data_IF_135843029586
#
_entry.id   IF_135843029586
#
_cell.length_a   1.000
_cell.length_b   1.000
_cell.length_c   1.000
_cell.angle_alpha   90.00
_cell.angle_beta   90.00
_cell.angle_gamma   90.00
#
_symmetry.space_group_name_H-M   'P 1'
#
loop_
_entity.id
_entity.type
_entity.pdbx_description
1 polymer ?
#
# COMPACT_ATOMS: atom_id res chain seq x y z
N UNK A 1 17.31 25.04 19.88
CA UNK A 1 16.24 24.72 20.81
C UNK A 1 15.45 25.56 19.95
N UNK A 2 15.30 25.01 18.72
CA UNK A 2 14.32 25.10 18.16
C UNK A 2 13.73 23.91 16.98
N UNK A 3 14.33 22.79 17.47
CA UNK A 3 13.93 21.72 16.83
C UNK A 3 13.50 20.28 17.77
N UNK A 4 13.10 20.86 19.08
CA UNK A 4 12.12 19.96 19.96
C UNK A 4 10.77 20.60 20.22
N UNK A 5 10.42 21.88 19.33
CA UNK A 5 9.05 22.18 19.43
C UNK A 5 8.26 22.00 18.37
N UNK A 6 8.96 21.16 17.19
CA UNK A 6 8.04 20.76 15.60
C UNK A 6 7.54 19.20 16.44
N UNK A 7 8.61 18.51 17.41
CA UNK A 7 7.67 17.42 17.73
C UNK A 7 6.83 17.54 18.60
N UNK A 8 6.18 18.22 19.39
CA UNK A 8 5.39 18.91 20.56
C UNK A 8 4.26 19.36 19.81
N UNK A 9 4.52 19.53 18.56
CA UNK A 9 3.60 20.50 17.19
C UNK A 9 2.94 19.59 16.71
N UNK A 10 3.46 18.26 16.65
CA UNK A 10 3.55 16.67 15.92
C UNK A 10 2.61 15.71 17.07
N UNK A 11 2.58 15.93 18.14
CA UNK A 11 2.16 15.13 19.02
C UNK A 11 0.61 15.57 18.99
N UNK A 12 -0.28 16.19 18.75
CA UNK A 12 -1.63 17.05 18.93
C UNK A 12 -2.06 16.75 17.83
N UNK A 13 -1.66 15.29 16.75
CA UNK A 13 -2.87 14.89 15.77
C UNK A 13 -3.06 13.41 15.85
N UNK A 14 -2.51 13.27 17.24
CA UNK A 14 -2.90 11.85 17.85
C UNK A 14 -3.84 11.72 18.83
N UNK A 15 -3.51 12.93 19.88
CA UNK A 15 -3.80 12.98 21.05
C UNK A 15 -5.28 13.58 21.25
N UNK A 16 -5.74 14.84 20.20
CA UNK A 16 -6.99 14.66 20.11
C UNK A 16 -7.73 14.38 18.86
N UNK A 17 -8.74 13.16 19.93
CA UNK A 17 -9.66 12.85 19.02
C UNK A 17 -9.50 11.19 17.97
N UNK A 18 -9.32 10.27 18.87
CA UNK A 18 -9.68 8.77 17.71
C UNK A 18 -10.65 8.96 16.54
N UNK A 19 -11.87 10.00 16.63
CA UNK A 19 -12.17 10.13 15.38
C UNK A 19 -11.77 11.11 14.35
N UNK A 20 -10.58 11.88 14.10
CA UNK A 20 -10.50 12.63 13.17
C UNK A 20 -9.24 12.05 12.32
N UNK A 21 -8.43 11.27 12.61
CA UNK A 21 -7.23 10.76 11.53
C UNK A 21 -7.98 9.64 10.59
N UNK A 22 -9.03 9.42 11.23
CA UNK A 22 -9.89 8.04 10.14
C UNK A 22 -10.84 9.37 8.89
N UNK A 23 -10.87 10.52 9.49
CA UNK A 23 -11.78 11.33 8.30
C UNK A 23 -10.57 12.02 7.46
N UNK A 24 -9.35 11.85 7.23
CA UNK A 24 -8.25 12.20 6.18
C UNK A 24 -8.89 11.62 5.02
N UNK A 25 -9.25 12.48 3.70
CA UNK A 25 -9.61 11.93 2.63
C UNK A 25 -8.60 12.06 1.51
N UNK A 26 -6.91 12.46 2.59
CA UNK A 26 -5.98 12.80 1.52
C UNK A 26 -4.83 11.66 2.00
N UNK A 27 -4.30 10.69 2.01
CA UNK A 27 -2.82 9.41 2.01
C UNK A 27 -1.53 10.62 2.22
N UNK A 28 -1.20 10.78 3.57
CA UNK A 28 -0.05 11.78 3.13
C UNK A 28 1.25 11.10 3.53
N UNK A 29 2.56 10.87 2.37
CA UNK A 29 3.46 10.19 2.54
C UNK A 29 4.96 11.12 2.69
N UNK A 30 6.01 10.28 3.27
CA UNK A 30 7.22 11.63 3.65
C UNK A 30 7.77 11.26 2.42
N UNK A 31 8.18 12.09 1.66
CA UNK A 31 9.54 11.97 0.78
C UNK A 31 10.61 11.86 1.01
N UNK A 32 11.92 10.75 1.37
CA UNK A 32 12.78 11.03 2.32
C UNK A 32 13.56 12.01 1.13
N UNK A 33 13.54 11.40 -0.41
CA UNK A 33 14.59 12.52 -1.14
C UNK A 33 14.59 13.61 -1.05
N UNK A 34 13.06 14.63 -1.20
CA UNK A 34 12.56 15.64 -1.03
C UNK A 34 12.67 16.17 0.10
N UNK A 35 12.68 15.34 1.04
CA UNK A 35 12.23 15.26 2.63
C UNK A 35 11.01 16.23 2.90
N UNK A 36 9.97 16.30 1.91
CA UNK A 36 8.51 16.62 2.11
C UNK A 36 7.30 15.60 2.55
N UNK A 37 6.05 16.27 2.93
CA UNK A 37 4.88 15.33 3.10
C UNK A 37 4.22 15.76 1.64
N UNK A 38 4.24 14.88 0.85
CA UNK A 38 3.30 14.62 -0.46
C UNK A 38 2.23 13.67 -0.25
N UNK A 39 1.06 14.61 -0.99
CA UNK A 39 -0.37 13.49 -0.67
C UNK A 39 -0.34 12.49 -1.94
N UNK A 40 -0.85 11.16 -1.52
CA UNK A 40 -0.93 10.23 -2.43
C UNK A 40 -2.11 10.67 -3.10
N UNK A 41 -2.01 11.06 -4.17
CA UNK A 41 -3.27 10.29 -5.32
C UNK A 41 -4.33 9.86 -5.35
N UNK A 42 -5.17 10.02 -5.20
CA UNK A 42 -6.51 8.62 -4.57
C UNK A 42 -7.70 9.09 -5.19
N UNK A 43 -8.03 8.63 -6.06
CA UNK A 43 -9.47 8.57 -6.69
C UNK A 43 -10.72 9.20 -5.57
N UNK A 44 -11.19 9.94 -5.32
CA UNK A 44 -12.31 10.66 -4.64
C UNK A 44 -13.38 9.78 -4.38
N UNK A 45 -13.86 9.02 -5.40
CA UNK A 45 -14.99 8.07 -5.35
C UNK A 45 -14.44 6.70 -4.17
N UNK A 46 -13.23 6.50 -4.55
CA UNK A 46 -12.53 4.88 -4.12
C UNK A 46 -12.48 5.32 -2.51
N UNK A 47 -11.87 6.69 -2.01
CA UNK A 47 -11.92 6.86 -0.60
C UNK A 47 -13.49 7.21 -0.41
N UNK A 48 -14.27 8.02 -0.55
CA UNK A 48 -15.60 7.99 -0.22
C UNK A 48 -16.31 6.51 -0.60
N UNK A 49 -16.49 5.41 -1.17
CA UNK A 49 -16.47 4.05 -1.07
C UNK A 49 -16.22 3.37 0.26
N UNK A 50 -14.62 3.44 0.61
CA UNK A 50 -14.13 2.72 0.96
C UNK A 50 -14.36 3.44 2.58
N UNK A 51 -14.72 4.71 3.14
CA UNK A 51 -15.70 5.74 4.06
C UNK A 51 -16.51 4.77 4.73
N UNK A 52 -17.60 4.88 3.40
CA UNK A 52 -19.14 4.35 3.87
C UNK A 52 -19.47 2.50 4.38
N UNK A 53 -18.00 1.62 3.73
CA UNK A 53 -17.93 0.50 4.27
C UNK A 53 -17.77 0.43 5.29
N UNK A 54 -16.06 0.91 5.60
CA UNK A 54 -15.58 0.78 6.86
C UNK A 54 -15.81 1.26 8.15
N UNK A 55 -16.30 2.40 7.85
CA UNK A 55 -16.64 3.99 9.27
C UNK A 55 -17.99 4.07 9.33
N UNK A 56 -18.55 3.39 8.93
CA UNK A 56 -20.33 2.66 9.53
C UNK A 56 -21.01 1.75 9.73
N UNK A 57 -21.06 1.16 11.31
CA UNK A 57 -21.42 0.66 11.83
C UNK A 57 -22.20 -1.00 10.84
N UNK A 58 -23.52 0.36 10.21
CA UNK A 58 -24.29 -0.36 9.34
C UNK A 58 -23.59 -1.06 8.30
N UNK A 59 -21.99 -0.61 7.48
CA UNK A 59 -21.28 -1.14 6.55
C UNK A 59 -20.01 -2.16 6.94
N UNK A 60 -20.21 -2.37 8.86
CA UNK A 60 -18.92 -3.28 8.64
C UNK A 60 -20.28 -4.50 9.04
N UNK A 61 -21.38 -4.07 9.89
CA UNK A 61 -22.08 -5.34 9.84
C UNK A 61 -22.43 -6.05 8.64
N UNK A 62 -23.04 -4.94 7.39
CA UNK A 62 -22.79 -5.70 6.23
C UNK A 62 -21.64 -6.65 5.11
N UNK A 63 -20.42 -6.06 5.58
CA UNK A 63 -19.50 -6.89 5.55
C UNK A 63 -19.24 -8.32 6.07
N UNK A 64 -19.75 -8.49 7.16
CA UNK A 64 -20.01 -9.40 7.88
C UNK A 64 -21.04 -10.70 7.73
N UNK A 65 -21.73 -10.21 6.62
CA UNK A 65 -23.51 -10.60 6.58
C UNK A 65 -23.37 -10.88 4.92
N UNK A 66 -22.88 -11.23 4.51
CA UNK A 66 -22.64 -11.80 2.50
C UNK A 66 -21.91 -10.75 1.67
N UNK A 67 -21.94 -9.39 2.05
CA UNK A 67 -21.38 -8.18 1.01
C UNK A 67 -19.79 -8.90 0.60
N UNK A 68 -19.12 -9.82 1.65
CA UNK A 68 -17.91 -10.70 1.39
C UNK A 68 -17.79 -11.42 -0.19
N UNK A 69 -18.85 -11.80 0.08
CA UNK A 69 -19.29 -12.84 -1.38
C UNK A 69 -19.91 -12.22 -2.92
N UNK A 70 -20.18 -11.27 -3.41
CA UNK A 70 -20.33 -10.04 -3.67
C UNK A 70 -18.70 -9.09 -4.22
N UNK A 71 -18.29 -9.00 -3.30
CA UNK A 71 -17.02 -8.43 -3.15
C UNK A 71 -15.70 -9.58 -3.86
N UNK A 72 -15.58 -10.85 -3.36
CA UNK A 72 -15.46 -11.56 -3.84
C UNK A 72 -15.29 -11.76 -5.66
N UNK A 73 -17.05 -11.65 -5.89
CA UNK A 73 -17.40 -12.07 -6.65
C UNK A 73 -17.08 -10.79 -8.41
N UNK A 74 -17.20 -9.89 -7.62
CA UNK A 74 -16.99 -8.55 -8.15
C UNK A 74 -14.77 -8.47 -8.33
N UNK A 75 -14.39 -8.99 -7.51
CA UNK A 75 -12.84 -8.93 -8.33
C UNK A 75 -12.77 -10.09 -8.87
N UNK A 76 -13.37 -11.11 -9.14
CA UNK A 76 -12.94 -12.55 -9.63
C UNK A 76 -13.61 -11.72 -11.14
N UNK A 77 -14.86 -11.13 -11.24
CA UNK A 77 -15.04 -10.65 -12.54
C UNK A 77 -14.44 -9.87 -13.25
N UNK A 78 -13.84 -8.70 -12.51
CA UNK A 78 -12.66 -7.52 -12.62
C UNK A 78 -11.76 -8.37 -13.33
N UNK A 79 -10.79 -9.51 -12.67
CA UNK A 79 -9.81 -10.40 -13.05
C UNK A 79 -10.22 -10.65 -13.85
N UNK A 80 -10.96 -11.56 -14.23
CA UNK A 80 -11.19 -12.46 -15.71
C UNK A 80 -11.25 -11.11 -16.58
N UNK A 81 -12.00 -9.88 -16.61
CA UNK A 81 -11.71 -8.65 -17.19
C UNK A 81 -10.61 -8.35 -17.68
N UNK A 82 -9.87 -8.23 -17.01
CA UNK A 82 -8.51 -7.49 -16.96
C UNK A 82 -7.54 -8.51 -17.95
N UNK A 83 -8.14 -9.58 -18.02
CA UNK A 83 -7.16 -10.98 -18.80
C UNK A 83 -8.02 -11.12 -19.91
N UNK A 84 -9.17 -10.28 -20.38
CA UNK A 84 -9.47 -10.56 -21.54
C UNK A 84 -8.74 -9.25 -22.85
N UNK A 85 -8.48 -9.72 -23.68
CA UNK A 85 -7.74 -8.63 -25.04
C UNK A 85 -8.34 -7.58 -25.36
N UNK A 86 -9.57 -7.20 -24.62
CA UNK A 86 -10.07 -5.59 -25.19
C UNK A 86 -9.65 -5.08 -23.54
N UNK A 87 -9.28 -5.45 -22.60
CA UNK A 87 -7.98 -4.74 -21.58
C UNK A 87 -7.40 -4.04 -21.94
N UNK A 88 -6.57 -4.28 -23.09
CA UNK A 88 -5.49 -3.73 -23.44
C UNK A 88 -5.64 -2.31 -23.76
N UNK A 89 -6.75 -1.41 -24.24
CA UNK A 89 -7.12 -0.75 -24.43
C UNK A 89 -7.15 0.46 -23.23
N UNK A 90 -7.22 -0.13 -22.05
CA UNK A 90 -7.84 0.66 -20.58
C UNK A 90 -6.18 0.82 -20.11
N UNK A 91 -4.28 0.67 -21.33
CA UNK A 91 -3.22 0.64 -20.75
C UNK A 91 -3.12 2.12 -20.69
N UNK A 92 -3.22 2.85 -22.12
CA UNK A 92 -3.21 4.29 -21.76
C UNK A 92 -3.71 4.71 -20.96
N UNK A 93 -4.89 4.61 -20.78
CA UNK A 93 -5.43 5.82 -19.92
C UNK A 93 -5.09 5.44 -18.83
N UNK A 94 -4.22 4.19 -17.97
CA UNK A 94 -3.87 3.85 -16.64
C UNK A 94 -2.59 4.78 -16.89
N UNK A 95 -1.79 4.60 -17.74
CA UNK A 95 -0.93 5.08 -17.81
C UNK A 95 -0.78 6.82 -17.70
N UNK A 96 -1.39 7.77 -18.03
CA UNK A 96 -2.30 8.78 -17.91
C UNK A 96 -2.50 9.14 -16.84
N UNK A 97 -3.44 8.43 -16.23
CA UNK A 97 -4.11 8.66 -14.45
C UNK A 97 -2.31 8.66 -13.77
N UNK A 98 -1.58 7.84 -14.08
CA UNK A 98 -0.17 8.07 -12.85
C UNK A 98 1.01 8.50 -13.94
N UNK A 99 0.37 9.37 -15.02
CA UNK A 99 1.89 10.38 -15.74
C UNK A 99 2.85 10.87 -14.43
N UNK A 100 4.02 10.48 -14.67
CA UNK A 100 5.15 10.97 -13.91
C UNK A 100 5.24 10.13 -12.71
N UNK A 101 4.73 9.27 -12.71
CA UNK A 101 4.52 8.07 -11.70
C UNK A 101 5.36 6.93 -12.36
N UNK A 102 4.77 6.13 -13.50
CA UNK A 102 4.69 5.46 -14.09
C UNK A 102 6.21 5.56 -15.43
N UNK A 103 7.18 4.74 -15.22
CA UNK A 103 8.34 5.21 -15.96
C UNK A 103 8.36 3.75 -16.90
N UNK A 104 7.93 4.19 -18.40
CA UNK A 104 7.68 3.07 -18.96
C UNK A 104 9.27 2.52 -19.64
N UNK A 105 10.06 3.73 -19.42
CA UNK A 105 11.18 3.20 -20.28
C UNK A 105 11.81 2.08 -19.18
N UNK A 106 11.89 1.92 -17.93
CA UNK A 106 12.24 0.84 -17.21
C UNK A 106 11.69 -0.62 -17.77
N UNK A 107 10.44 -0.48 -18.33
CA UNK A 107 9.85 -2.07 -18.92
C UNK A 107 10.62 -2.33 -20.05
N UNK A 108 10.55 -4.06 -19.66
CA UNK A 108 11.72 -4.83 -20.45
C UNK A 108 10.75 -4.54 -22.07
N UNK A 109 9.47 -5.09 -22.22
CA UNK A 109 8.87 -4.63 -23.51
C UNK A 109 7.89 -3.73 -23.87
N UNK A 110 7.99 -3.49 -25.21
CA UNK A 110 7.16 -1.98 -25.22
C UNK A 110 5.78 -2.30 -25.29
N UNK A 111 4.82 -1.02 -25.07
CA UNK A 111 3.45 -0.97 -24.67
C UNK A 111 2.75 -2.11 -25.62
N UNK A 112 2.97 -2.23 -26.55
CA UNK A 112 2.15 -2.81 -27.95
C UNK A 112 2.18 -4.17 -27.99
N UNK A 113 3.16 -4.60 -26.70
CA UNK A 113 3.12 -5.80 -26.73
C UNK A 113 2.39 -6.55 -25.77
N UNK A 114 1.81 -5.94 -25.20
CA UNK A 114 0.73 -6.47 -23.98
C UNK A 114 -0.51 -6.86 -24.62
N UNK A 115 -0.88 -8.14 -24.09
CA UNK A 115 -2.19 -8.62 -25.24
C UNK A 115 -3.38 -8.16 -24.05
N UNK A 116 -3.25 -7.80 -22.75
CA UNK A 116 -4.14 -7.52 -21.79
C UNK A 116 -3.80 -6.83 -21.07
N UNK A 117 -4.63 -6.12 -20.06
CA UNK A 117 -4.33 -5.15 -18.83
C UNK A 117 -3.61 -5.67 -17.76
N UNK A 118 -3.95 -6.96 -17.27
CA UNK A 118 -2.87 -7.88 -16.65
C UNK A 118 -1.86 -8.21 -16.79
N UNK A 119 -1.23 -8.68 -18.58
CA UNK A 119 0.14 -8.70 -19.03
C UNK A 119 0.86 -7.66 -18.50
N UNK A 120 0.14 -6.41 -18.90
CA UNK A 120 1.07 -5.15 -18.70
C UNK A 120 0.84 -4.43 -17.00
N UNK A 121 0.15 -5.48 -16.42
CA UNK A 121 0.67 -4.63 -14.60
C UNK A 121 1.31 -5.50 -14.23
N UNK A 122 1.38 -7.17 -14.15
CA UNK A 122 2.82 -7.73 -13.70
C UNK A 122 3.72 -7.77 -14.97
N UNK A 123 3.99 -6.13 -15.44
CA UNK A 123 5.19 -6.75 -16.90
C UNK A 123 6.29 -6.42 -16.06
N UNK A 124 7.33 -7.11 -16.58
CA UNK A 124 8.45 -7.07 -16.04
C UNK A 124 9.39 -6.16 -16.65
N UNK A 125 10.35 -5.28 -15.32
CA UNK A 125 11.39 -4.48 -15.26
C UNK A 125 12.38 -4.54 -16.00
N UNK A 126 13.55 -3.99 -16.87
CA UNK A 126 14.78 -4.09 -17.34
C UNK A 126 15.45 -4.55 -16.09
N UNK A 127 17.02 -5.32 -16.14
CA UNK A 127 17.97 -5.96 -15.02
C UNK A 127 18.00 -4.83 -14.59
N UNK A 128 18.72 -3.50 -15.22
CA UNK A 128 19.13 -2.60 -14.98
C UNK A 128 18.21 -1.64 -13.93
N UNK A 129 17.24 -1.41 -13.88
CA UNK A 129 16.36 -0.86 -13.31
C UNK A 129 16.64 -0.07 -11.67
N UNK A 130 16.72 -2.04 -11.19
CA UNK A 130 16.86 -2.02 -9.98
C UNK A 130 18.06 -3.10 -9.45
N UNK A 131 19.01 -2.18 -9.42
CA UNK A 131 20.59 -2.67 -9.11
C UNK A 131 20.43 -3.02 -7.08
N UNK A 132 20.63 -4.15 -6.84
CA UNK A 132 20.95 -4.42 -5.60
C UNK A 132 21.59 -3.90 -4.94
N UNK A 133 21.43 -2.83 -3.86
CA UNK A 133 22.69 -2.07 -2.84
C UNK A 133 23.60 -3.53 -1.94
N UNK A 134 24.75 -3.42 -1.84
CA UNK A 134 25.53 -4.15 -1.05
C UNK A 134 25.00 -5.82 -1.05
N UNK A 135 25.33 -6.09 -2.36
CA UNK A 135 25.34 -7.63 -2.54
C UNK A 135 25.59 -8.86 -1.80
N UNK A 136 27.16 -7.90 -1.30
CA UNK A 136 28.05 -8.97 -0.47
C UNK A 136 27.99 -8.55 0.59
N UNK A 137 26.90 -7.79 1.37
CA UNK A 137 27.00 -7.22 2.73
C UNK A 137 25.63 -8.23 3.50
N UNK A 138 25.66 -9.51 4.12
CA UNK A 138 24.59 -9.90 4.83
C UNK A 138 24.05 -9.39 5.33
N UNK A 139 24.62 -8.47 6.62
CA UNK A 139 24.10 -7.31 7.29
C UNK A 139 23.14 -6.39 6.58
N UNK A 140 23.13 -6.10 5.56
CA UNK A 140 22.37 -4.84 4.68
C UNK A 140 21.01 -5.77 4.13
N UNK A 141 19.67 -5.18 4.68
CA UNK A 141 18.29 -5.74 4.45
C UNK A 141 18.15 -4.85 3.43
N UNK A 142 18.01 -5.43 1.79
CA UNK A 142 17.02 -4.45 0.40
C UNK A 142 15.81 -4.23 0.65
N UNK A 143 14.76 -3.35 -0.02
CA UNK A 143 13.82 -3.58 -0.24
C UNK A 143 13.02 -4.86 -1.29
N UNK A 144 12.23 -5.22 -0.52
CA UNK A 144 11.96 -6.59 -1.48
C UNK A 144 10.90 -6.29 -2.70
N UNK A 145 10.31 -5.10 -2.46
CA UNK A 145 9.89 -4.44 -3.74
C UNK A 145 9.32 -2.69 -3.40
N UNK A 146 9.36 -2.14 -5.02
CA UNK A 146 8.70 -1.31 -4.74
C UNK A 146 7.61 -0.67 -4.20
N UNK A 147 7.64 0.37 -3.38
CA UNK A 147 6.68 0.44 -2.27
C UNK A 147 6.65 1.28 -1.50
N UNK A 148 5.17 1.73 -1.18
CA UNK A 148 5.52 2.81 0.47
C UNK A 148 5.93 1.92 1.69
N UNK A 149 7.45 2.18 2.36
CA UNK A 149 7.92 1.53 3.19
C UNK A 149 7.07 2.18 4.62
N UNK A 150 6.46 1.26 5.41
CA UNK A 150 6.55 1.73 7.12
C UNK A 150 7.62 0.78 7.90
N UNK A 151 8.09 1.00 8.64
CA UNK A 151 8.68 0.60 9.53
C UNK A 151 8.47 0.92 10.83
N UNK A 152 8.46 -0.21 12.26
CA UNK A 152 8.60 -0.29 13.63
C UNK A 152 9.45 -0.46 14.08
N UNK A 153 10.26 -0.20 15.15
CA UNK A 153 10.90 -0.49 16.06
C UNK A 153 10.74 -2.03 16.80
N UNK A 154 9.29 -1.67 16.82
CA UNK A 154 8.91 -3.61 17.82
C UNK A 154 7.32 -3.84 17.26
N UNK A 155 7.02 -4.81 17.39
CA UNK A 155 5.42 -5.27 17.10
C UNK A 155 4.39 -4.44 17.97
N UNK A 156 4.96 -4.23 19.00
CA UNK A 156 3.79 -3.56 20.16
C UNK A 156 3.66 -2.25 19.54
N UNK A 157 4.56 -1.59 19.19
CA UNK A 157 4.66 0.05 18.49
C UNK A 157 3.48 -0.06 16.99
N UNK A 158 3.71 -1.37 16.03
CA UNK A 158 2.73 -1.48 14.97
C UNK A 158 1.22 -1.82 15.26
N UNK A 159 1.09 -2.06 16.34
CA UNK A 159 -0.41 -2.56 17.15
C UNK A 159 -1.00 -1.21 17.29
N UNK A 160 -0.24 -0.17 18.02
CA UNK A 160 -0.67 1.14 18.38
C UNK A 160 -0.91 2.43 16.95
N UNK A 161 0.34 2.01 15.81
CA UNK A 161 -0.35 2.68 15.23
C UNK A 161 -0.93 2.32 13.66
N UNK A 162 -1.06 1.52 13.53
CA UNK A 162 -1.69 0.91 11.93
C UNK A 162 -3.30 0.49 12.25
N UNK A 163 -3.62 0.04 13.21
CA UNK A 163 -4.61 -0.61 13.27
C UNK A 163 -5.66 0.03 14.15
N UNK A 164 -6.78 0.56 13.62
CA UNK A 164 -7.71 0.94 13.98
C UNK A 164 -8.52 0.61 14.43
N UNK A 165 -8.66 -0.23 15.50
CA UNK A 165 -9.92 -1.16 16.52
C UNK A 165 -10.06 -2.41 15.52
N UNK A 166 -8.74 -3.14 15.26
CA UNK A 166 -8.76 -4.52 15.01
C UNK A 166 -7.55 -5.07 15.93
N UNK A 167 -7.47 -5.99 16.43
CA UNK A 167 -6.68 -6.89 17.36
C UNK A 167 -5.59 -7.13 16.48
N UNK A 168 -5.05 -6.83 15.99
CA UNK A 168 -3.48 -7.02 15.48
C UNK A 168 -2.67 -7.62 16.33
N UNK A 169 -2.30 -8.93 15.82
CA UNK A 169 -1.15 -10.13 16.62
C UNK A 169 -0.78 -10.64 15.25
N UNK A 170 0.77 -11.24 15.67
CA UNK A 170 1.72 -11.92 14.49
C UNK A 170 0.89 -12.89 14.68
N UNK A 171 0.23 -13.98 15.56
CA UNK A 171 -0.40 -14.79 15.63
C UNK A 171 -1.79 -14.89 14.79
N UNK A 172 -2.34 -13.85 14.70
CA UNK A 172 -3.58 -13.72 13.82
C UNK A 172 -3.20 -13.66 12.37
N UNK A 173 -1.58 -12.89 11.93
CA UNK A 173 -0.73 -12.49 10.52
C UNK A 173 -1.10 -14.20 9.96
N UNK A 174 -0.13 -15.03 10.84
CA UNK A 174 1.04 -16.08 10.37
C UNK A 174 -0.04 -17.21 10.88
N UNK A 175 -1.04 -17.18 11.37
CA UNK A 175 -2.24 -18.42 11.78
C UNK A 175 -1.32 -19.73 12.74
N UNK A 176 -2.21 -19.85 13.49
CA UNK A 176 -1.96 -21.08 14.67
C UNK A 176 -0.68 -21.96 14.45
N UNK A 177 -0.45 -22.09 13.33
CA UNK A 177 0.61 -23.25 12.60
C UNK A 177 2.22 -22.56 13.11
N UNK A 178 2.20 -21.34 12.64
CA UNK A 178 3.64 -20.57 12.88
C UNK A 178 4.25 -20.22 14.39
N UNK A 179 5.22 -20.42 13.98
CA UNK A 179 6.37 -20.23 15.27
C UNK A 179 6.61 -18.40 15.79
N UNK A 180 5.08 -17.91 15.75
CA UNK A 180 5.13 -16.64 16.25
C UNK A 180 5.90 -16.20 17.13
N UNK A 181 6.05 -17.29 18.35
CA UNK A 181 7.07 -16.64 19.52
C UNK A 181 8.47 -16.09 18.79
N UNK A 182 9.16 -16.63 17.59
CA UNK A 182 10.45 -16.41 17.07
C UNK A 182 10.34 -14.45 16.44
N UNK A 183 9.05 -14.19 16.43
CA UNK A 183 8.66 -12.71 16.10
C UNK A 183 8.19 -11.85 16.97
N UNK A 184 8.69 -12.54 18.22
CA UNK A 184 8.41 -11.38 19.45
C UNK A 184 8.95 -10.32 20.11
N UNK A 185 8.98 -9.43 20.19
CA UNK A 185 9.67 -8.32 19.89
C UNK A 185 10.23 -7.76 19.18
N UNK A 186 10.30 -8.62 17.92
CA UNK A 186 10.96 -8.67 16.60
C UNK A 186 10.77 -6.73 16.17
N UNK A 187 11.19 -6.64 15.52
CA UNK A 187 10.58 -4.84 14.15
C UNK A 187 10.37 -5.24 13.15
N UNK A 188 8.70 -4.57 13.21
CA UNK A 188 8.01 -4.90 11.65
C UNK A 188 8.18 -3.87 10.70
N UNK A 189 8.50 -4.20 9.44
CA UNK A 189 8.42 -3.71 7.98
C UNK A 189 7.10 -4.06 7.59
N UNK A 190 6.69 -3.33 6.85
CA UNK A 190 5.64 -3.38 6.16
C UNK A 190 5.88 -2.98 4.64
N UNK A 191 6.09 -3.41 3.51
CA UNK A 191 5.66 -2.94 2.35
C UNK A 191 4.27 -2.86 1.84
N UNK A 192 3.89 -1.30 1.51
CA UNK A 192 2.57 -1.30 0.70
C UNK A 192 2.70 -1.04 -0.71
N UNK A 193 2.26 -1.80 -1.38
CA UNK A 193 1.93 -1.66 -2.91
C UNK A 193 0.93 -0.82 -3.45
N UNK A 194 1.05 0.26 -3.88
CA UNK A 194 0.17 0.94 -4.35
C UNK A 194 0.28 0.62 -5.96
N UNK A 195 -1.14 0.78 -6.61
CA UNK A 195 -1.21 0.51 -8.41
C UNK A 195 -0.14 1.32 -8.83
N UNK A 196 0.34 1.84 -8.34
CA UNK A 196 1.79 3.11 -9.16
C UNK A 196 2.88 2.42 -8.99
N UNK A 197 3.02 1.40 -7.85
CA UNK A 197 4.37 0.78 -7.26
C UNK A 197 4.80 -0.02 -8.26
N UNK A 198 5.41 0.49 -9.09
CA UNK A 198 6.85 0.13 -9.81
C UNK A 198 8.02 1.08 -9.80
N UNK A 199 8.61 1.68 -8.60
CA UNK A 199 8.90 3.27 -9.01
C UNK A 199 10.14 3.35 -7.88
N UNK A 200 11.28 4.20 -7.75
CA UNK A 200 12.11 4.62 -6.71
C UNK A 200 11.33 5.73 -5.78
#
# INVERSE_FOLDING_TARGET
>A
WMFKLSEWANFSSYDVGLRSGSTASHILVFDRRTKRLVEEAIDGKIVLSMRALYQSKVGLTLIDSGVKDILKNLSEKQGKKMNSPESAKDIPKFLELFAGQINMDETKDPIESFKTFNEFFIRQLKPSARPIAHIDDGSIATCAADCRLMAYSSVDESTRFWIKGRKFSIEGLLGADAHYNAFKNGSLVIFRLAPQSGLP
#
